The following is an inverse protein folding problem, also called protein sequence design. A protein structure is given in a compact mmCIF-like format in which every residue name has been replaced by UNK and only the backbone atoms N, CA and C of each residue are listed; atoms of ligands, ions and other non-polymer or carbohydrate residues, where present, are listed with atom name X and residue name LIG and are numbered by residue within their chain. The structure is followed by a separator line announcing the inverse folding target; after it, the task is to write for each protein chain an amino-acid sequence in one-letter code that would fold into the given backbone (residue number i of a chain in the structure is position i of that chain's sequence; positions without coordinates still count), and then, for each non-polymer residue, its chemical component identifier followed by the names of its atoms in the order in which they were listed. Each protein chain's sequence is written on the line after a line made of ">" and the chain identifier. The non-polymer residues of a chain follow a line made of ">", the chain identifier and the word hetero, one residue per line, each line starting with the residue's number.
data_IF_165230347062
#
_entry.id   IF_165230347062
#
_cell.length_a   1.000
_cell.length_b   1.000
_cell.length_c   1.000
_cell.angle_alpha   90.00
_cell.angle_beta   90.00
_cell.angle_gamma   90.00
#
_symmetry.space_group_name_H-M   'P 1'
#
loop_
_entity.id
_entity.type
_entity.pdbx_description
1 polymer ?
#
# COMPACT_ATOMS: atom_id res chain seq x y z
N UNK A 1 -43.68 -9.59 -29.94
CA UNK A 1 -42.54 -10.34 -29.73
C UNK A 1 -40.68 -9.33 -30.52
N UNK A 2 -41.17 -8.46 -30.94
CA UNK A 2 -39.93 -7.44 -31.69
C UNK A 2 -39.23 -6.61 -30.42
N UNK A 3 -39.43 -6.23 -29.62
CA UNK A 3 -38.92 -5.12 -28.34
C UNK A 3 -38.03 -6.07 -27.55
N UNK A 4 -37.89 -6.86 -27.41
CA UNK A 4 -36.85 -7.91 -26.84
C UNK A 4 -35.55 -7.89 -27.53
N UNK A 5 -35.70 -8.24 -28.98
CA UNK A 5 -35.00 -8.41 -29.78
C UNK A 5 -33.89 -6.48 -29.97
N UNK A 6 -34.77 -5.80 -29.75
CA UNK A 6 -33.82 -4.14 -30.57
C UNK A 6 -33.57 -4.04 -29.20
N UNK A 7 -33.67 -4.16 -28.20
CA UNK A 7 -33.38 -4.06 -27.08
C UNK A 7 -32.03 -4.78 -26.68
N UNK A 8 -31.98 -5.70 -27.34
CA UNK A 8 -30.81 -6.65 -27.02
C UNK A 8 -29.53 -5.96 -27.96
N UNK A 9 -29.82 -5.62 -29.03
CA UNK A 9 -29.23 -5.19 -30.59
C UNK A 9 -28.35 -3.65 -29.74
N UNK A 10 -29.53 -2.62 -28.97
CA UNK A 10 -28.91 -1.86 -28.87
C UNK A 10 -27.93 -1.46 -27.40
N UNK A 11 -28.53 -2.34 -26.62
CA UNK A 11 -27.51 -2.69 -25.75
C UNK A 11 -26.08 -3.39 -25.94
N UNK A 12 -26.16 -4.19 -26.83
CA UNK A 12 -24.99 -4.64 -27.60
C UNK A 12 -24.07 -3.80 -28.52
N UNK A 13 -24.92 -3.26 -28.83
CA UNK A 13 -23.89 -1.99 -29.40
C UNK A 13 -23.17 -0.87 -28.80
N UNK A 14 -24.48 -0.12 -27.31
CA UNK A 14 -23.49 0.12 -26.56
C UNK A 14 -22.03 -0.06 -25.60
N UNK A 15 -22.30 -1.82 -25.43
CA UNK A 15 -21.32 -2.13 -24.20
C UNK A 15 -20.08 -2.30 -25.55
N UNK A 16 -20.70 -2.27 -26.81
CA UNK A 16 -19.49 -2.85 -27.97
C UNK A 16 -18.82 -1.32 -27.74
N UNK A 17 -19.83 0.18 -28.44
CA UNK A 17 -19.11 1.14 -27.88
C UNK A 17 -18.27 1.16 -27.04
N UNK A 18 -18.90 1.05 -25.72
CA UNK A 18 -17.91 1.59 -24.45
C UNK A 18 -16.27 0.56 -24.42
N UNK A 19 -16.95 -0.72 -24.80
CA UNK A 19 -15.77 -1.69 -24.66
C UNK A 19 -14.45 -0.96 -25.48
N UNK A 20 -14.82 -0.83 -26.73
CA UNK A 20 -13.83 -0.30 -27.79
C UNK A 20 -13.29 1.23 -27.87
N UNK A 21 -14.00 2.13 -26.74
CA UNK A 21 -13.44 3.20 -26.37
C UNK A 21 -12.91 3.42 -25.07
N UNK A 22 -12.86 2.64 -23.97
CA UNK A 22 -12.72 2.46 -23.15
C UNK A 22 -11.27 1.70 -22.78
N UNK A 23 -10.99 0.85 -23.44
CA UNK A 23 -10.04 -0.14 -23.03
C UNK A 23 -8.83 0.40 -24.09
N UNK A 24 -8.89 0.99 -25.47
CA UNK A 24 -7.70 1.87 -25.53
C UNK A 24 -7.43 2.84 -25.10
N UNK A 25 -8.24 3.75 -24.43
CA UNK A 25 -7.78 5.09 -23.24
C UNK A 25 -7.32 4.42 -22.13
N UNK A 26 -7.82 3.53 -21.58
CA UNK A 26 -7.44 2.50 -20.25
C UNK A 26 -5.36 1.97 -20.54
N UNK A 27 -5.54 1.46 -21.58
CA UNK A 27 -4.27 1.08 -22.11
C UNK A 27 -3.22 2.30 -22.52
N UNK A 28 -3.36 3.25 -23.42
CA UNK A 28 -2.76 4.22 -23.44
C UNK A 28 -1.68 4.99 -22.45
N UNK A 29 -3.27 5.41 -21.59
CA UNK A 29 -2.64 5.95 -20.24
C UNK A 29 -2.15 5.00 -19.13
N UNK A 30 -1.83 3.65 -19.39
CA UNK A 30 -0.78 2.81 -18.41
C UNK A 30 0.42 2.39 -19.50
N UNK A 31 0.47 2.70 -20.66
CA UNK A 31 1.32 2.40 -21.74
C UNK A 31 2.30 3.59 -21.48
N UNK A 32 2.39 5.13 -21.00
CA UNK A 32 3.15 6.05 -20.86
C UNK A 32 3.96 5.87 -19.71
N UNK A 33 5.16 4.99 -19.59
CA UNK A 33 6.13 4.76 -18.38
C UNK A 33 6.43 5.96 -17.87
N UNK A 34 6.77 7.04 -18.33
CA UNK A 34 6.90 8.16 -17.74
C UNK A 34 5.57 8.97 -17.26
N UNK A 35 4.49 9.08 -17.73
CA UNK A 35 3.67 9.43 -16.46
C UNK A 35 3.70 8.69 -15.66
N UNK A 36 3.12 7.68 -15.80
CA UNK A 36 2.90 6.38 -14.53
C UNK A 36 4.31 6.80 -13.44
N UNK A 37 5.13 6.67 -13.86
CA UNK A 37 6.26 6.60 -12.67
C UNK A 37 6.18 8.10 -12.23
N UNK A 38 5.58 9.04 -12.71
CA UNK A 38 5.81 10.46 -12.13
C UNK A 38 4.05 10.60 -10.96
N UNK A 39 3.03 9.88 -11.64
CA UNK A 39 2.03 9.57 -10.75
C UNK A 39 2.08 8.79 -9.52
N UNK A 40 2.91 7.65 -9.59
CA UNK A 40 3.39 6.73 -8.37
C UNK A 40 4.24 7.88 -7.85
N UNK A 41 5.67 8.90 -8.29
CA UNK A 41 6.27 9.41 -7.41
C UNK A 41 5.60 9.87 -6.46
N UNK A 42 4.12 10.96 -7.21
CA UNK A 42 3.86 11.66 -6.12
C UNK A 42 2.50 11.11 -4.95
N UNK A 43 2.54 10.07 -5.54
CA UNK A 43 1.23 9.05 -4.33
C UNK A 43 2.43 8.67 -3.69
N UNK A 44 3.78 8.29 -3.85
CA UNK A 44 4.78 7.67 -2.62
C UNK A 44 4.78 8.91 -1.97
N UNK A 45 5.11 10.13 -2.84
CA UNK A 45 5.48 11.16 -1.55
C UNK A 45 4.34 11.28 -0.81
N UNK A 46 2.98 11.51 -1.67
CA UNK A 46 1.69 11.91 -0.30
C UNK A 46 1.63 11.11 0.60
N UNK A 47 2.09 9.56 0.00
CA UNK A 47 1.48 8.21 1.08
C UNK A 47 2.94 8.39 2.21
N UNK A 48 4.16 8.88 1.98
CA UNK A 48 4.81 8.68 2.84
C UNK A 48 5.16 9.80 3.74
N UNK A 49 3.95 10.90 4.18
CA UNK A 49 3.79 12.04 4.41
C UNK A 49 2.55 11.77 5.40
N UNK A 50 1.54 10.65 5.65
CA UNK A 50 0.76 10.39 6.08
C UNK A 50 1.00 9.19 6.99
N UNK A 51 2.00 8.41 6.04
CA UNK A 51 2.73 7.33 7.54
C UNK A 51 3.52 7.91 7.95
N UNK A 52 4.37 8.69 7.95
CA UNK A 52 5.03 9.97 8.93
C UNK A 52 4.25 10.27 10.42
N UNK A 53 3.32 10.76 9.63
CA UNK A 53 1.92 11.80 10.74
C UNK A 53 1.20 10.58 11.33
N UNK A 54 0.73 9.29 10.86
CA UNK A 54 0.30 8.19 11.45
C UNK A 54 1.71 7.26 12.38
N UNK A 55 2.97 7.25 11.97
CA UNK A 55 3.86 6.93 12.89
C UNK A 55 4.04 7.89 13.65
N UNK A 56 3.89 9.13 13.84
CA UNK A 56 3.85 10.24 15.17
C UNK A 56 2.55 9.93 15.96
N UNK A 57 1.62 9.92 15.68
CA UNK A 57 0.40 9.56 16.64
C UNK A 57 0.65 8.08 16.96
N UNK A 58 0.80 7.19 16.60
CA UNK A 58 1.50 5.84 16.98
C UNK A 58 2.78 6.15 18.54
N UNK A 59 3.57 6.76 18.20
CA UNK A 59 4.45 6.78 19.11
C UNK A 59 4.08 7.63 20.07
N UNK A 60 3.21 8.98 19.54
CA UNK A 60 2.98 9.44 21.02
C UNK A 60 1.99 8.77 21.72
N UNK A 61 0.74 7.69 21.50
CA UNK A 61 0.01 7.29 22.37
C UNK A 61 1.11 6.19 22.44
N UNK A 62 1.87 5.66 22.50
CA UNK A 62 2.90 4.52 23.13
C UNK A 62 3.44 5.13 24.56
N UNK A 63 3.85 6.70 24.26
CA UNK A 63 5.05 6.72 25.07
C UNK A 63 4.09 7.44 26.45
N UNK A 64 2.76 7.74 25.84
CA UNK A 64 1.42 8.33 26.80
C UNK A 64 1.25 7.15 27.74
N UNK A 65 0.78 5.75 27.07
CA UNK A 65 0.33 4.93 27.63
C UNK A 65 1.51 4.15 28.70
N UNK A 66 2.90 4.42 28.28
CA UNK A 66 4.22 4.10 29.10
C UNK A 66 4.18 5.18 30.62
N UNK A 67 3.96 6.55 29.90
CA UNK A 67 4.15 7.51 31.20
C UNK A 67 2.54 7.28 32.38
N UNK A 68 1.44 6.63 31.60
CA UNK A 68 0.28 6.39 32.53
C UNK A 68 0.61 5.39 33.45
N UNK A 69 1.45 4.11 32.76
CA UNK A 69 1.87 3.13 33.34
C UNK A 69 2.72 3.15 34.73
N UNK A 70 4.17 3.93 34.24
CA UNK A 70 4.83 4.00 35.23
C UNK A 70 4.24 5.06 36.53
N UNK A 71 3.27 6.42 36.01
CA UNK A 71 2.77 6.86 36.80
C UNK A 71 1.69 6.54 37.93
N UNK A 72 0.86 5.23 37.80
CA UNK A 72 0.08 4.31 38.22
C UNK A 72 0.86 3.07 39.66
N UNK A 73 0.44 3.34 40.55
CA UNK A 73 0.91 2.65 41.62
C UNK A 73 0.36 1.21 41.22
N UNK A 74 0.96 0.11 41.74
CA UNK A 74 1.28 -1.43 41.73
C UNK A 74 -0.33 -1.38 42.01
N UNK A 75 -0.88 -0.88 43.59
CA UNK A 75 -2.10 -1.40 44.35
C UNK A 75 -3.20 -0.76 43.66
N UNK A 76 -3.21 0.24 42.76
CA UNK A 76 -4.17 0.99 41.87
C UNK A 76 -5.28 0.02 41.80
N UNK A 77 -6.71 0.04 42.37
CA UNK A 77 -7.91 -0.52 41.44
C UNK A 77 -7.70 -0.48 39.78
N UNK A 78 -7.36 -0.03 39.34
CA UNK A 78 -7.48 0.10 37.84
C UNK A 78 -6.42 -0.78 37.33
N UNK A 79 -5.00 -0.95 37.73
CA UNK A 79 -3.57 -1.85 37.44
C UNK A 79 -4.24 -2.83 36.52
N UNK A 80 -5.15 -3.66 36.54
CA UNK A 80 -5.64 -4.71 35.44
C UNK A 80 -6.46 -3.89 34.44
N UNK A 81 -6.88 -3.11 34.18
CA UNK A 81 -7.41 -2.26 32.91
C UNK A 81 -5.73 -1.75 32.31
N UNK A 82 -4.56 -0.99 32.84
CA UNK A 82 -3.15 -1.16 32.30
C UNK A 82 -2.82 -1.92 31.86
N UNK A 83 -3.08 -3.51 32.71
CA UNK A 83 -2.07 -4.84 32.12
C UNK A 83 -2.39 -4.98 31.05
N UNK A 84 -3.82 -5.14 30.27
CA UNK A 84 -4.46 -5.47 29.10
C UNK A 84 -4.01 -4.61 28.20
N UNK A 85 -3.58 -3.21 28.30
CA UNK A 85 -2.45 -1.98 27.11
C UNK A 85 -1.47 -2.34 27.16
N UNK A 86 -1.12 -3.12 28.76
CA UNK A 86 0.80 -3.33 28.11
C UNK A 86 0.99 -4.68 27.53
N UNK A 87 0.12 -5.44 27.48
CA UNK A 87 0.25 -6.73 27.00
C UNK A 87 -0.50 -6.08 25.05
N UNK A 88 -1.16 -5.60 25.40
CA UNK A 88 -0.65 -5.21 23.53
C UNK A 88 0.27 -4.90 22.96
N UNK A 89 0.84 -3.63 23.84
CA UNK A 89 1.96 -3.25 23.55
C UNK A 89 3.08 -4.20 23.11
N UNK A 90 3.14 -5.08 24.34
CA UNK A 90 4.24 -6.19 24.31
C UNK A 90 3.91 -6.99 22.68
N UNK A 91 2.55 -7.06 22.88
CA UNK A 91 2.38 -8.48 21.30
C UNK A 91 2.52 -6.70 20.69
N UNK A 92 2.74 -6.04 20.47
CA UNK A 92 2.92 -5.21 18.92
C UNK A 92 4.63 -4.58 18.62
N UNK A 93 4.88 -4.86 19.82
CA UNK A 93 6.50 -5.12 20.27
C UNK A 93 7.31 -6.24 19.46
N UNK A 94 6.37 -7.19 19.50
CA UNK A 94 6.73 -8.58 19.14
C UNK A 94 6.84 -8.95 17.70
N UNK A 95 5.70 -8.70 17.23
CA UNK A 95 5.21 -8.28 15.86
C UNK A 95 6.44 -7.56 14.97
N UNK A 96 7.08 -6.33 15.62
CA UNK A 96 7.34 -5.00 14.58
C UNK A 96 8.45 -4.97 15.67
N UNK A 97 9.88 -5.37 15.69
CA UNK A 97 10.88 -4.97 16.83
C UNK A 97 11.67 -4.02 15.76
N UNK A 98 11.39 -4.03 14.63
CA UNK A 98 11.64 -2.59 13.89
C UNK A 98 10.89 -1.26 14.25
N UNK A 99 9.74 -1.02 15.03
CA UNK A 99 9.54 -0.33 15.20
C UNK A 99 9.59 0.81 16.61
N UNK A 100 10.47 1.82 16.38
CA UNK A 100 10.93 2.67 17.43
C UNK A 100 10.44 3.61 17.65
N UNK A 101 9.84 4.02 19.04
CA UNK A 101 8.49 5.32 19.20
C UNK A 101 9.08 6.34 18.94
N UNK A 102 9.18 7.11 18.03
CA UNK A 102 9.32 8.40 18.60
C UNK A 102 9.08 9.63 19.08
N UNK A 103 10.00 9.85 20.41
CA UNK A 103 9.65 11.01 21.44
C UNK A 103 9.83 11.86 21.05
N UNK A 104 8.37 12.88 21.11
CA UNK A 104 9.08 14.53 20.00
C UNK A 104 8.07 15.27 20.46
N UNK A 105 6.73 14.92 20.16
CA UNK A 105 5.14 15.99 19.83
C UNK A 105 4.61 15.11 20.93
N UNK A 106 4.68 15.66 22.43
CA UNK A 106 3.35 15.29 23.34
C UNK A 106 2.89 16.21 23.12
N UNK A 107 1.41 17.15 22.98
CA UNK A 107 1.18 18.52 22.91
C UNK A 107 0.45 18.47 24.78
N UNK A 108 0.11 19.65 24.92
CA UNK A 108 0.09 19.76 26.62
C UNK A 108 -1.45 18.91 27.14
N UNK A 109 -2.79 18.44 26.42
CA UNK A 109 -3.31 17.88 26.16
C UNK A 109 -3.45 16.34 26.16
N UNK A 110 -2.35 15.70 25.77
CA UNK A 110 -2.15 14.15 25.57
C UNK A 110 -1.48 13.45 26.64
N UNK A 111 -1.52 14.28 28.22
CA UNK A 111 -1.12 14.31 29.46
C UNK A 111 -2.38 14.02 30.09
N UNK A 112 -3.52 14.56 30.18
CA UNK A 112 -4.78 14.61 30.72
C UNK A 112 -5.53 13.64 30.71
N UNK A 113 -4.87 12.03 31.00
CA UNK A 113 -5.31 10.89 31.70
C UNK A 113 -5.85 10.64 33.13
N UNK A 114 -7.09 11.36 33.06
CA UNK A 114 -7.48 11.09 34.78
C UNK A 114 -7.38 9.28 35.08
N UNK A 115 -7.26 9.16 35.74
CA UNK A 115 -6.96 7.68 36.49
C UNK A 115 -8.54 7.31 36.97
N UNK A 116 -9.41 7.39 35.82
CA UNK A 116 -10.82 6.75 35.79
C UNK A 116 -11.13 5.80 34.29
N UNK A 117 -12.02 5.33 34.70
CA UNK A 117 -12.53 3.67 33.44
C UNK A 117 -12.48 4.39 32.08
N UNK A 118 -13.30 5.39 32.03
CA UNK A 118 -13.30 6.16 30.88
C UNK A 118 -12.20 6.39 30.01
N UNK A 119 -10.98 7.61 30.87
CA UNK A 119 -10.14 7.26 30.37
C UNK A 119 -8.80 6.43 29.50
N UNK A 120 -8.99 5.03 30.43
CA UNK A 120 -8.36 3.58 30.15
C UNK A 120 -9.26 3.32 28.79
N UNK A 121 -10.30 2.94 28.81
CA UNK A 121 -11.12 2.53 27.90
C UNK A 121 -10.32 3.70 26.74
N UNK A 122 -10.58 4.84 26.81
CA UNK A 122 -9.86 5.96 25.65
C UNK A 122 -8.58 5.49 25.23
N UNK A 123 -7.87 5.24 25.98
CA UNK A 123 -6.13 5.30 26.01
C UNK A 123 -5.94 3.90 25.08
N UNK A 124 -6.67 3.16 25.05
CA UNK A 124 -7.14 1.69 24.39
C UNK A 124 -7.73 1.37 23.46
N UNK A 125 -8.44 2.40 22.88
CA UNK A 125 -9.28 2.61 21.79
C UNK A 125 -8.44 3.67 21.04
N UNK A 126 -7.50 4.30 21.35
CA UNK A 126 -6.99 5.45 20.77
C UNK A 126 -5.61 4.50 20.24
N UNK A 127 -5.10 3.86 21.13
CA UNK A 127 -4.30 3.10 20.74
C UNK A 127 -3.84 2.37 19.95
N UNK A 128 -5.52 1.39 19.58
CA UNK A 128 -5.74 0.27 18.68
C UNK A 128 -5.66 1.09 17.90
N UNK A 129 -6.71 2.41 17.29
CA UNK A 129 -7.17 3.40 16.56
C UNK A 129 -5.53 4.01 15.44
N UNK A 130 -4.97 4.30 16.40
CA UNK A 130 -3.35 4.64 15.77
C UNK A 130 -2.75 3.17 15.38
N UNK A 131 -2.70 2.55 16.06
CA UNK A 131 -1.79 1.33 15.65
C UNK A 131 -2.27 0.46 14.29
N UNK A 132 -3.81 0.76 13.71
CA UNK A 132 -4.29 0.46 12.67
C UNK A 132 -4.43 1.11 11.58
N UNK A 133 -4.37 2.73 11.69
CA UNK A 133 -4.26 3.25 10.65
C UNK A 133 -2.30 3.41 10.03
N UNK A 134 -1.63 3.02 11.32
CA UNK A 134 -0.29 3.07 11.00
C UNK A 134 0.10 2.07 10.13
N UNK A 135 -0.93 0.68 10.10
CA UNK A 135 -0.08 -0.28 9.49
C UNK A 135 -0.91 -0.08 7.89
N UNK A 136 -2.01 0.21 8.12
CA UNK A 136 -2.79 0.64 6.70
C UNK A 136 -2.14 1.44 6.55
N UNK A 137 -1.62 2.35 6.49
CA UNK A 137 -0.65 3.59 5.53
C UNK A 137 0.69 2.81 5.18
N UNK A 138 1.40 2.01 6.43
CA UNK A 138 2.47 0.93 5.70
C UNK A 138 2.29 0.30 4.72
N UNK A 139 0.91 -0.31 4.58
CA UNK A 139 0.81 -1.29 3.35
C UNK A 139 0.16 -0.74 1.87
N UNK A 140 -0.37 0.16 2.35
CA UNK A 140 -0.35 1.28 1.19
C UNK A 140 0.57 2.14 0.32
N UNK A 141 1.17 2.40 1.04
CA UNK A 141 2.87 3.23 1.28
C UNK A 141 3.83 1.87 0.22
N UNK A 142 4.15 0.86 1.01
CA UNK A 142 4.68 -0.44 0.31
C UNK A 142 4.05 -0.67 -1.20
N UNK A 143 2.79 -0.94 -1.36
CA UNK A 143 1.86 -1.67 -2.40
C UNK A 143 2.52 -0.12 -3.47
N UNK A 144 2.60 1.39 -3.30
CA UNK A 144 2.83 2.47 -4.40
C UNK A 144 4.48 2.22 -4.34
N UNK A 145 5.45 2.06 -3.58
CA UNK A 145 6.76 1.85 -3.47
C UNK A 145 7.14 0.33 -4.68
N UNK A 146 6.39 -0.67 -4.42
CA UNK A 146 6.40 -2.12 -4.93
C UNK A 146 6.11 -1.38 -6.65
N UNK A 147 5.36 -0.97 -6.77
CA UNK A 147 4.80 -1.00 -8.00
C UNK A 147 6.00 0.02 -8.79
N UNK A 148 6.24 1.15 -8.40
CA UNK A 148 6.81 2.06 -9.07
C UNK A 148 8.67 1.67 -9.46
N UNK A 149 8.89 0.60 -7.99
CA UNK A 149 9.92 -0.43 -8.75
C UNK A 149 10.06 -1.42 -9.43
N UNK A 150 8.79 -2.03 -10.09
CA UNK A 150 8.35 -2.96 -11.24
C UNK A 150 8.47 -1.88 -12.27
N UNK A 151 7.89 -1.20 -12.49
CA UNK A 151 7.60 0.32 -13.91
C UNK A 151 9.05 0.60 -13.44
N UNK A 152 10.34 0.35 -12.60
CA UNK A 152 11.91 1.18 -13.05
C UNK A 152 12.46 0.17 -14.09
N UNK A 153 12.20 -1.22 -13.10
CA UNK A 153 12.87 -2.60 -13.33
C UNK A 153 12.39 -2.64 -15.15
N UNK A 154 10.58 -2.56 -15.13
CA UNK A 154 10.75 -2.54 -16.69
C UNK A 154 11.02 -1.39 -17.65
N UNK A 155 11.27 -0.15 -17.32
CA UNK A 155 12.09 0.63 -18.19
C UNK A 155 13.42 0.19 -18.49
N UNK A 156 14.16 -0.08 -17.07
CA UNK A 156 15.20 -1.09 -17.17
C UNK A 156 16.19 -1.85 -18.05
N UNK A 157 14.64 -2.98 -17.92
CA UNK A 157 15.06 -4.21 -18.77
C UNK A 157 14.37 -3.57 -20.38
N UNK A 158 13.96 -2.66 -20.54
CA UNK A 158 13.43 -2.29 -22.10
C UNK A 158 14.79 -1.45 -22.26
N UNK A 159 15.61 -0.96 -21.39
CA UNK A 159 16.50 -0.27 -22.23
C UNK A 159 18.19 -1.25 -22.63
N UNK A 160 18.22 -2.50 -21.68
CA UNK A 160 19.28 -3.34 -21.22
C UNK A 160 18.71 -4.39 -22.43
N UNK A 161 17.64 -4.70 -22.94
CA UNK A 161 17.41 -5.78 -23.34
C UNK A 161 18.45 -6.31 -24.89
N UNK A 162 18.68 -5.61 -25.37
CA UNK A 162 20.10 -5.76 -26.78
C UNK A 162 21.41 -6.44 -25.62
N UNK A 163 21.67 -5.79 -25.12
CA UNK A 163 22.60 -6.77 -23.62
C UNK A 163 22.72 -7.73 -22.86
N UNK A 164 21.53 -7.71 -22.04
CA UNK A 164 21.30 -8.90 -21.71
C UNK A 164 20.38 -10.21 -21.78
N UNK A 165 20.24 -9.80 -23.49
CA UNK A 165 19.45 -10.96 -24.32
C UNK A 165 17.97 -11.25 -23.81
N UNK A 166 17.34 -10.08 -23.88
CA UNK A 166 15.78 -9.80 -23.39
C UNK A 166 15.37 -10.48 -22.01
N UNK A 167 16.15 -10.78 -21.14
CA UNK A 167 16.04 -11.44 -19.72
C UNK A 167 15.26 -10.52 -19.07
N UNK A 168 14.61 -10.75 -18.40
CA UNK A 168 13.84 -9.71 -17.45
C UNK A 168 14.49 -9.81 -15.82
N UNK A 169 15.09 -8.88 -15.50
CA UNK A 169 15.97 -8.31 -14.34
C UNK A 169 15.05 -7.60 -13.12
N UNK A 170 15.02 -8.38 -12.31
CA UNK A 170 13.90 -7.56 -11.15
C UNK A 170 15.43 -7.30 -10.00
N UNK A 171 14.79 -6.04 -9.46
CA UNK A 171 16.13 -5.65 -8.46
C UNK A 171 15.62 -5.68 -7.05
N UNK A 172 14.16 -6.05 -7.01
CA UNK A 172 13.73 -6.43 -5.48
C UNK A 172 13.01 -7.82 -5.53
N UNK A 173 12.40 -8.69 -6.41
CA UNK A 173 12.35 -9.81 -6.65
C UNK A 173 13.05 -10.65 -6.91
N UNK A 174 13.26 -12.07 -6.23
CA UNK A 174 13.98 -13.13 -6.27
C UNK A 174 13.55 -13.77 -7.14
N UNK A 175 14.74 -14.27 -8.14
CA UNK A 175 14.54 -14.81 -10.06
C UNK A 175 13.58 -15.97 -9.95
N UNK A 176 12.39 -16.27 -10.52
CA UNK A 176 11.58 -17.46 -10.45
C UNK A 176 12.06 -18.56 -10.34
N UNK A 177 12.20 -19.47 -9.90
CA UNK A 177 12.66 -20.88 -9.83
C UNK A 177 12.10 -21.66 -9.98
N UNK A 178 12.09 -22.14 -11.11
CA UNK A 178 11.49 -24.00 -11.58
C UNK A 178 11.73 -23.68 -13.90
N UNK A 179 11.37 -24.45 -14.06
CA UNK A 179 11.21 -25.02 -15.49
C UNK A 179 10.07 -23.76 -16.05
N UNK A 180 9.45 -23.32 -15.57
CA UNK A 180 8.66 -22.34 -15.99
C UNK A 180 9.01 -20.90 -15.45
N UNK A 181 9.78 -20.53 -14.67
CA UNK A 181 10.04 -19.76 -13.88
C UNK A 181 10.94 -18.74 -14.97
N UNK A 182 12.24 -19.46 -15.34
CA UNK A 182 12.96 -19.05 -16.85
C UNK A 182 12.19 -18.88 -18.21
N UNK A 183 11.24 -19.66 -18.32
CA UNK A 183 10.37 -19.18 -19.26
C UNK A 183 9.47 -17.50 -19.26
N UNK A 184 8.65 -17.55 -17.85
CA UNK A 184 8.14 -16.17 -17.30
C UNK A 184 9.17 -15.08 -17.10
N UNK A 185 10.31 -15.46 -17.04
CA UNK A 185 11.32 -14.32 -17.41
C UNK A 185 11.85 -14.04 -18.52
N UNK A 186 11.26 -14.41 -19.58
CA UNK A 186 11.98 -14.50 -20.81
C UNK A 186 10.77 -14.16 -21.66
N UNK A 187 9.59 -14.33 -21.50
CA UNK A 187 8.15 -14.07 -21.77
C UNK A 187 7.29 -13.19 -21.27
N UNK A 188 7.93 -12.41 -20.62
CA UNK A 188 7.29 -11.46 -19.48
C UNK A 188 7.43 -9.95 -20.25
N UNK A 189 7.91 -10.01 -21.48
CA UNK A 189 8.05 -9.33 -22.58
C UNK A 189 7.07 -9.11 -23.68
N UNK A 190 6.54 -10.62 -24.23
CA UNK A 190 5.66 -10.91 -25.12
C UNK A 190 4.60 -10.79 -24.64
N UNK A 191 3.88 -10.10 -23.52
CA UNK A 191 2.46 -9.92 -23.39
C UNK A 191 2.54 -8.18 -23.39
N UNK A 192 3.65 -7.43 -24.00
CA UNK A 192 3.63 -5.78 -24.02
C UNK A 192 3.93 -6.21 -25.08
N UNK A 193 4.20 -6.92 -26.16
CA UNK A 193 4.90 -6.06 -27.51
C UNK A 193 3.42 -6.99 -28.46
N UNK A 194 2.83 -7.85 -28.18
CA UNK A 194 1.44 -8.36 -29.31
C UNK A 194 0.80 -7.43 -28.83
N UNK A 195 0.68 -6.78 -27.92
CA UNK A 195 -0.45 -5.58 -27.75
C UNK A 195 -0.41 -4.73 -28.89
N UNK A 196 1.15 -3.89 -28.76
CA UNK A 196 1.06 -3.11 -29.53
C UNK A 196 1.45 -3.09 -31.08
N UNK A 197 1.84 -4.66 -31.47
CA UNK A 197 1.86 -4.95 -32.63
C UNK A 197 0.60 -5.62 -33.52
N UNK A 198 0.03 -5.99 -32.91
CA UNK A 198 -1.56 -5.76 -33.75
C UNK A 198 -2.38 -4.85 -33.35
N UNK A 199 -1.95 -3.95 -32.75
CA UNK A 199 -2.20 -2.52 -32.68
C UNK A 199 -1.92 -1.65 -33.58
N UNK A 200 -0.60 -1.96 -34.10
CA UNK A 200 -0.15 -1.10 -35.56
C UNK A 200 -0.44 -1.97 -36.62
N UNK A 201 -0.48 -3.48 -36.80
CA UNK A 201 -1.03 -3.92 -37.86
C UNK A 201 -1.99 -3.40 -38.23
N UNK A 202 -3.29 -3.08 -37.91
CA UNK A 202 -4.68 -2.96 -38.00
C UNK A 202 -4.28 -1.22 -38.54
N UNK A 203 -3.79 -0.32 -38.35
CA UNK A 203 -3.68 0.91 -39.38
C UNK A 203 -2.46 0.98 -40.49
N UNK A 204 -2.27 0.06 -40.44
CA UNK A 204 -1.46 0.23 -42.41
C UNK A 204 -2.64 -0.50 -43.05
#
# INVERSE_FOLDING_TARGET
>A
MACSNTFGLVTGAFLLGFGLSEIPKGLRRNADWTIRQKVLSHKIAKMAVKLDDAHQELSNAIVVAQATSNQMSKRDPLRPYMDVIDTMLAEMFRQDPSFKPQGGRLGENDMDYDTDEKSMATLRRHLRGAREAYYRYKSEYMTYVTEALEVEDAIKNYEHGSSTGWKYISSFRPTHTGKLGSLLDTTGNFQIYEINFLVLSFWI
#
